data_IF_157144628780
#
_entry.id   IF_157144628780
#
_cell.length_a   1.000
_cell.length_b   1.000
_cell.length_c   1.000
_cell.angle_alpha   90.00
_cell.angle_beta   90.00
_cell.angle_gamma   90.00
#
_symmetry.space_group_name_H-M   'P 1'
#
loop_
_entity.id
_entity.type
_entity.pdbx_description
1 polymer ?
#
# COMPACT_ATOMS: atom_id res chain seq x y z
N UNK A 1 -15.22 -18.41 -5.16
CA UNK A 1 -14.74 -17.06 -4.26
C UNK A 1 -13.96 -17.57 -2.81
N UNK A 2 -14.13 -18.73 -2.70
CA UNK A 2 -13.40 -18.87 -1.32
C UNK A 2 -12.34 -19.39 -1.53
N UNK A 3 -11.29 -19.61 -2.35
CA UNK A 3 -10.13 -20.63 -3.02
C UNK A 3 -9.02 -19.39 -2.04
N UNK A 4 -8.88 -18.06 -3.81
CA UNK A 4 -8.08 -17.24 -3.26
C UNK A 4 -8.24 -16.82 -1.97
N UNK A 5 -9.25 -16.19 -1.27
CA UNK A 5 -8.81 -15.89 0.54
C UNK A 5 -8.59 -16.78 1.04
N UNK A 6 -8.79 -18.21 0.81
CA UNK A 6 -7.56 -19.33 1.88
C UNK A 6 -6.14 -18.91 1.18
N UNK A 7 -6.14 -18.83 0.02
CA UNK A 7 -4.51 -18.85 -0.26
C UNK A 7 -3.57 -17.46 0.85
N UNK A 8 -4.64 -16.25 0.39
CA UNK A 8 -3.98 -15.23 1.06
C UNK A 8 -4.01 -15.46 2.85
N UNK A 9 -4.88 -16.12 3.25
CA UNK A 9 -4.76 -16.35 4.83
C UNK A 9 -3.81 -17.34 5.15
N UNK A 10 -3.40 -18.11 4.04
CA UNK A 10 -2.79 -19.02 4.70
C UNK A 10 -0.89 -18.27 4.18
N UNK A 11 -0.77 -17.42 3.30
CA UNK A 11 0.48 -16.52 3.28
C UNK A 11 0.94 -15.38 4.55
N UNK A 12 -0.27 -15.13 4.89
CA UNK A 12 -0.51 -14.46 6.19
C UNK A 12 -0.19 -15.10 7.60
N UNK A 13 -1.01 -16.06 7.05
CA UNK A 13 -0.15 -17.00 8.08
C UNK A 13 1.28 -17.29 8.47
N UNK A 14 1.65 -17.71 7.03
CA UNK A 14 3.04 -18.11 7.42
C UNK A 14 4.15 -17.39 7.23
N UNK A 15 3.75 -16.37 6.15
CA UNK A 15 5.18 -15.21 5.55
C UNK A 15 5.06 -14.47 6.53
N UNK A 16 3.81 -13.85 6.88
CA UNK A 16 3.51 -12.74 7.93
C UNK A 16 3.10 -13.00 9.29
N UNK A 17 3.68 -14.02 9.48
CA UNK A 17 3.47 -14.18 10.68
C UNK A 17 2.17 -13.84 11.68
N UNK A 18 1.01 -14.17 10.95
CA UNK A 18 -0.22 -14.37 11.26
C UNK A 18 -0.87 -12.84 10.81
N UNK A 19 -0.22 -11.68 10.44
CA UNK A 19 -0.89 -10.58 10.50
C UNK A 19 -0.19 -9.32 9.35
N UNK A 20 -0.67 -8.96 8.49
CA UNK A 20 -0.02 -7.93 7.52
C UNK A 20 -0.40 -6.67 7.71
N UNK A 21 0.52 -5.99 8.01
CA UNK A 21 0.42 -4.65 8.81
C UNK A 21 0.28 -3.96 7.71
N UNK A 22 -0.34 -2.51 8.03
CA UNK A 22 -0.33 -0.78 7.22
C UNK A 22 0.84 -0.51 7.06
N UNK A 23 1.42 -0.40 6.04
CA UNK A 23 2.80 -0.16 5.51
C UNK A 23 3.12 -1.65 4.44
N UNK A 24 2.80 -2.49 4.88
CA UNK A 24 2.98 -3.75 4.62
C UNK A 24 2.08 -4.00 3.14
N UNK A 25 2.64 -5.07 2.06
CA UNK A 25 1.50 -5.68 1.36
C UNK A 25 2.02 -7.41 0.49
N UNK A 26 0.99 -7.63 -0.20
CA UNK A 26 1.22 -9.18 -0.46
C UNK A 26 0.59 -9.70 -1.65
N UNK A 27 1.36 -10.52 -2.19
CA UNK A 27 0.42 -10.65 -3.92
C UNK A 27 0.15 -12.19 -3.71
N UNK A 28 -1.51 -12.67 -4.41
CA UNK A 28 -1.90 -13.57 -4.86
C UNK A 28 -2.48 -13.95 -6.26
N UNK A 29 -1.56 -14.77 -6.82
CA UNK A 29 -2.88 -15.24 -8.10
C UNK A 29 -4.65 -15.48 -7.87
N UNK A 30 -4.89 -14.93 -8.51
CA UNK A 30 -6.44 -15.07 -8.85
C UNK A 30 -7.10 -15.95 -9.65
N UNK A 31 -6.17 -16.84 -10.61
CA UNK A 31 -6.40 -17.66 -11.59
C UNK A 31 -7.77 -17.01 -12.30
N UNK A 32 -7.77 -16.19 -12.71
CA UNK A 32 -8.64 -14.93 -13.58
C UNK A 32 -7.93 -14.28 -14.74
N UNK A 33 -8.50 -14.69 -16.07
CA UNK A 33 -7.71 -14.29 -17.13
C UNK A 33 -7.38 -12.83 -16.96
N UNK A 34 -8.54 -11.89 -16.81
CA UNK A 34 -8.49 -10.56 -16.63
C UNK A 34 -7.86 -9.80 -15.90
N UNK A 35 -7.52 -10.39 -14.49
CA UNK A 35 -7.25 -9.66 -13.25
C UNK A 35 -6.31 -10.74 -12.57
N UNK A 36 -5.31 -11.32 -12.99
CA UNK A 36 -4.36 -12.44 -12.93
C UNK A 36 -4.00 -12.22 -11.57
N UNK A 37 -3.83 -11.20 -10.76
CA UNK A 37 -3.12 -11.38 -9.72
C UNK A 37 -3.85 -10.40 -8.68
N UNK A 38 -4.21 -10.54 -7.39
CA UNK A 38 -4.48 -9.71 -6.57
C UNK A 38 -3.80 -9.42 -5.16
N UNK A 39 -3.13 -7.61 -5.10
CA UNK A 39 -2.47 -7.34 -3.75
C UNK A 39 -3.40 -7.19 -2.50
N UNK A 40 -2.93 -7.58 -1.80
CA UNK A 40 -3.43 -6.90 -0.38
C UNK A 40 -2.62 -5.65 0.36
N UNK A 41 -3.15 -5.19 0.92
CA UNK A 41 -2.18 -3.74 1.07
C UNK A 41 -3.32 -3.30 2.33
N UNK A 42 -3.38 -3.27 3.94
CA UNK A 42 -3.86 -2.75 4.59
C UNK A 42 -3.93 -1.83 4.45
N UNK A 43 -5.22 -0.70 4.62
CA UNK A 43 -4.88 0.41 5.08
C UNK A 43 -5.16 0.91 6.78
N UNK A 44 -5.78 -0.51 7.54
CA UNK A 44 -6.37 -0.48 8.94
C UNK A 44 -5.72 -1.98 9.26
N UNK A 45 -5.53 -1.79 10.93
CA UNK A 45 -5.12 -3.11 11.16
C UNK A 45 -7.11 -3.64 11.24
N UNK A 46 -7.75 -2.85 12.03
CA UNK A 46 -9.16 -3.01 12.09
C UNK A 46 -10.12 -2.18 11.45
N UNK A 47 -11.73 -2.47 11.49
CA UNK A 47 -12.22 -1.57 11.02
C UNK A 47 -12.85 -0.03 11.61
N UNK A 48 -11.91 1.07 11.58
CA UNK A 48 -11.81 2.44 11.87
C UNK A 48 -11.63 3.35 10.93
N UNK A 49 -12.25 4.44 11.47
CA UNK A 49 -11.43 6.11 10.97
C UNK A 49 -10.38 6.26 10.93
N UNK A 50 -9.97 6.52 9.66
CA UNK A 50 -8.90 6.72 9.48
C UNK A 50 -8.55 8.53 9.09
N UNK A 51 -9.22 9.54 9.85
CA UNK A 51 -9.10 11.07 9.56
C UNK A 51 -7.77 11.03 10.34
N UNK A 52 -6.87 12.12 9.37
CA UNK A 52 -5.88 12.63 9.81
C UNK A 52 -4.57 11.63 9.53
N UNK A 53 -4.83 10.44 9.04
CA UNK A 53 -3.97 9.82 8.45
C UNK A 53 -2.98 9.82 7.28
N UNK A 54 -1.71 8.78 7.43
CA UNK A 54 -1.28 8.62 5.81
C UNK A 54 -1.40 7.13 5.45
N UNK A 55 -2.31 6.55 6.24
CA UNK A 55 -2.55 4.94 5.89
C UNK A 55 -2.65 4.68 4.09
N UNK A 56 -3.75 5.15 3.90
CA UNK A 56 -3.76 5.39 2.26
C UNK A 56 -2.53 5.17 1.34
N UNK A 57 -1.68 6.60 2.06
CA UNK A 57 -0.30 6.29 1.43
C UNK A 57 0.86 5.81 1.31
N UNK A 58 0.53 4.94 2.78
CA UNK A 58 1.58 3.83 3.27
C UNK A 58 1.36 2.29 2.89
N UNK A 59 0.24 2.15 2.00
CA UNK A 59 -0.97 1.09 1.99
C UNK A 59 -0.20 1.25 0.26
N UNK A 60 -0.22 1.96 -0.53
CA UNK A 60 0.06 2.54 -1.96
C UNK A 60 1.22 2.34 -1.82
N UNK A 61 2.04 2.81 -1.35
CA UNK A 61 3.77 2.67 -1.21
C UNK A 61 3.80 1.30 -1.02
N UNK A 62 3.63 0.39 -0.04
CA UNK A 62 4.11 -0.75 0.05
C UNK A 62 3.11 -2.02 -1.31
N UNK A 63 2.40 -1.15 -1.46
CA UNK A 63 2.22 -2.00 -3.18
C UNK A 63 2.97 -1.85 -4.34
N UNK A 64 3.80 -0.60 -4.55
CA UNK A 64 4.30 0.00 -5.73
C UNK A 64 6.08 -0.42 -4.96
N UNK A 65 6.17 -0.38 -4.10
CA UNK A 65 7.53 -1.52 -3.56
C UNK A 65 7.27 -3.17 -3.98
N UNK A 66 6.69 -3.17 -3.59
CA UNK A 66 5.87 -4.70 -3.53
C UNK A 66 6.52 -5.28 -5.46
N UNK A 67 5.73 -4.18 -6.21
CA UNK A 67 6.27 -4.41 -7.57
C UNK A 67 7.89 -4.38 -8.20
N UNK A 68 7.65 -3.11 -7.15
CA UNK A 68 9.30 -2.69 -8.15
C UNK A 68 10.23 -3.79 -7.60
N UNK A 69 10.60 -4.42 -6.60
CA UNK A 69 11.37 -4.60 -5.81
C UNK A 69 11.01 -6.61 -4.96
N UNK A 70 10.15 -7.15 -5.50
CA UNK A 70 9.44 -8.07 -4.92
C UNK A 70 9.44 -9.41 -5.53
N UNK A 71 9.39 -10.54 -5.29
CA UNK A 71 9.15 -11.62 -6.22
C UNK A 71 8.19 -12.05 -5.88
N UNK A 72 7.62 -13.73 -6.63
CA UNK A 72 5.97 -14.01 -6.30
C UNK A 72 6.55 -14.96 -4.89
N UNK A 73 5.98 -14.93 -4.26
CA UNK A 73 5.88 -15.98 -2.80
C UNK A 73 5.69 -17.36 -3.20
N UNK A 74 4.70 -17.49 -4.54
CA UNK A 74 3.92 -19.20 -4.90
C UNK A 74 3.67 -18.72 -6.52
N UNK A 75 3.25 -19.57 -6.99
CA UNK A 75 2.67 -19.74 -7.81
C UNK A 75 3.29 -20.15 -9.67
N UNK A 76 2.83 -19.61 -10.68
CA UNK A 76 3.28 -20.21 -11.52
C UNK A 76 4.80 -19.33 -11.91
N UNK A 77 4.49 -18.20 -11.24
CA UNK A 77 5.74 -17.07 -11.36
C UNK A 77 6.80 -17.49 -10.29
N UNK A 78 6.37 -18.39 -9.16
CA UNK A 78 7.46 -18.01 -8.08
C UNK A 78 8.93 -18.04 -7.62
N UNK A 79 9.58 -16.84 -7.13
CA UNK A 79 10.83 -16.62 -6.98
C UNK A 79 11.39 -15.97 -8.35
N UNK A 80 10.31 -15.29 -9.24
CA UNK A 80 10.32 -14.45 -10.65
C UNK A 80 10.27 -13.08 -9.83
N UNK A 81 10.80 -12.15 -10.12
CA UNK A 81 10.51 -10.75 -9.91
C UNK A 81 8.87 -10.06 -10.44
N UNK A 82 8.02 -9.54 -9.51
CA UNK A 82 6.88 -9.06 -9.67
C UNK A 82 6.70 -8.18 -10.39
N UNK A 83 7.77 -7.59 -11.15
CA UNK A 83 7.63 -6.19 -11.75
C UNK A 83 8.29 -6.95 -13.61
N UNK A 84 8.55 -8.34 -13.38
CA UNK A 84 8.15 -9.16 -14.92
C UNK A 84 7.10 -9.35 -15.24
N UNK A 85 5.87 -9.69 -13.92
CA UNK A 85 4.90 -10.75 -14.21
C UNK A 85 3.62 -8.85 -14.23
N UNK A 86 3.74 -8.35 -13.20
CA UNK A 86 2.65 -7.55 -13.56
C UNK A 86 3.00 -5.83 -14.14
N UNK A 87 2.27 -5.66 -15.15
CA UNK A 87 3.21 -4.45 -15.99
C UNK A 87 2.01 -2.84 -15.60
N UNK A 88 0.92 -3.17 -14.53
CA UNK A 88 0.02 -2.40 -14.03
C UNK A 88 -0.89 -3.07 -13.10
N UNK A 89 -1.40 -1.38 -12.37
CA UNK A 89 -1.86 -2.12 -11.23
C UNK A 89 -3.03 -1.32 -11.24
N UNK A 90 -4.25 -1.56 -10.74
CA UNK A 90 -5.47 -0.54 -9.95
C UNK A 90 -5.35 -0.53 -8.89
N UNK A 91 -5.49 1.13 -8.22
CA UNK A 91 -6.05 1.26 -6.92
C UNK A 91 -7.34 1.52 -6.80
N UNK A 92 -8.18 0.74 -5.61
CA UNK A 92 -9.65 1.56 -5.20
C UNK A 92 -9.08 2.47 -4.65
N UNK A 93 -10.12 3.30 -4.07
CA UNK A 93 -10.49 4.09 -3.45
C UNK A 93 -9.75 3.80 -1.65
N UNK A 94 -8.77 3.73 -1.87
CA UNK A 94 -7.81 3.44 -0.23
C UNK A 94 -8.54 4.20 0.99
N UNK A 95 -9.34 3.62 1.96
CA UNK A 95 -9.38 4.04 3.28
C UNK A 95 -11.10 5.01 2.99
N UNK A 96 -11.43 5.11 1.68
CA UNK A 96 -12.98 5.90 1.27
C UNK A 96 -14.01 5.46 1.67
N UNK A 97 -14.25 3.86 2.06
CA UNK A 97 -15.52 3.77 2.33
C UNK A 97 -15.63 3.47 4.41
N UNK A 98 -15.17 2.52 4.94
CA UNK A 98 -15.06 2.55 5.99
C UNK A 98 -13.79 3.92 6.99
N UNK A 99 -13.03 3.82 6.86
CA UNK A 99 -11.92 4.99 6.66
C UNK A 99 -12.18 6.23 6.88
N UNK A 100 -13.34 6.42 5.85
CA UNK A 100 -13.67 7.96 5.66
C UNK A 100 -12.86 8.63 5.39
N UNK A 101 -12.05 8.69 4.54
CA UNK A 101 -10.64 9.14 4.41
C UNK A 101 -11.47 9.70 3.04
N UNK A 102 -11.35 11.23 2.94
CA UNK A 102 -11.83 12.31 1.72
C UNK A 102 -11.51 12.04 0.47
N UNK A 103 -11.83 11.63 -0.76
CA UNK A 103 -11.53 10.93 -1.88
C UNK A 103 -10.31 11.91 -2.40
N UNK A 104 -10.36 13.30 -2.19
CA UNK A 104 -9.48 13.82 -2.60
C UNK A 104 -7.61 13.83 -1.99
N UNK A 105 -7.80 13.41 -0.64
CA UNK A 105 -6.92 13.18 -0.08
C UNK A 105 -6.15 12.27 0.00
N UNK A 106 -7.34 11.26 -0.38
CA UNK A 106 -6.86 9.46 -0.40
C UNK A 106 -5.87 9.54 -2.26
N UNK A 107 -6.59 10.56 -3.16
CA UNK A 107 -5.75 10.71 -4.85
C UNK A 107 -4.78 11.58 -4.45
N UNK A 108 -4.45 12.20 -3.17
CA UNK A 108 -2.99 13.42 -3.03
C UNK A 108 -2.24 12.35 -2.21
N UNK A 109 -2.91 11.50 -1.13
CA UNK A 109 -0.87 10.33 -1.01
C UNK A 109 -1.00 9.44 -1.63
N UNK A 110 -1.68 8.78 -2.73
CA UNK A 110 -1.52 7.68 -3.78
C UNK A 110 -0.61 8.29 -4.75
N UNK A 111 -1.02 9.62 -5.23
CA UNK A 111 -0.30 10.26 -5.57
C UNK A 111 1.38 10.81 -5.62
N UNK A 112 1.37 11.08 -4.08
CA UNK A 112 2.90 10.90 -3.86
C UNK A 112 3.35 9.71 -3.30
N UNK A 113 2.70 8.58 -3.47
CA UNK A 113 3.32 6.83 -3.40
C UNK A 113 4.01 6.89 -4.56
N UNK A 114 3.20 7.23 -5.56
CA UNK A 114 3.13 6.98 -7.37
C UNK A 114 4.57 8.02 -7.55
N UNK A 115 5.04 9.48 -7.26
CA UNK A 115 6.10 10.03 -7.30
C UNK A 115 7.20 9.24 -6.42
N UNK A 116 6.78 8.99 -5.49
CA UNK A 116 8.00 9.02 -4.64
C UNK A 116 9.02 7.51 -4.82
N UNK A 117 8.12 6.40 -5.48
CA UNK A 117 8.24 4.47 -5.58
C UNK A 117 8.13 4.52 -7.36
N UNK A 118 7.45 5.41 -7.69
CA UNK A 118 7.54 4.76 -9.28
C UNK A 118 8.45 5.98 -10.14
N UNK A 119 8.26 7.18 -10.19
CA UNK A 119 8.96 8.32 -10.60
C UNK A 119 10.14 8.37 -9.83
N UNK A 120 10.85 7.85 -8.84
CA UNK A 120 12.24 7.81 -8.31
C UNK A 120 11.95 9.55 -7.12
N UNK A 121 10.88 10.08 -7.39
CA UNK A 121 10.77 11.62 -7.35
C UNK A 121 11.15 11.73 -5.29
N UNK A 122 11.55 10.70 -4.83
CA UNK A 122 11.67 10.51 -3.14
C UNK A 122 13.26 11.16 -2.88
N UNK A 123 13.27 12.38 -1.94
CA UNK A 123 14.57 12.74 -1.09
C UNK A 123 14.88 12.19 -0.01
N UNK A 124 15.65 11.76 0.77
CA UNK A 124 15.80 11.01 2.01
C UNK A 124 15.74 12.39 2.93
N UNK A 125 14.97 12.67 4.07
CA UNK A 125 15.14 13.95 4.82
C UNK A 125 16.66 14.30 5.17
N UNK A 126 16.88 15.14 5.60
CA UNK A 126 17.92 15.63 6.33
C UNK A 126 17.80 15.93 7.28
N UNK A 127 16.47 15.99 8.26
CA UNK A 127 16.07 16.50 9.23
C UNK A 127 14.65 15.90 9.71
N UNK A 128 14.47 16.09 11.18
CA UNK A 128 13.08 15.46 11.76
C UNK A 128 12.18 16.69 10.92
N UNK A 129 12.35 17.64 10.92
CA UNK A 129 11.85 18.96 10.67
C UNK A 129 11.12 18.57 8.62
N UNK A 130 12.36 18.41 8.06
CA UNK A 130 12.20 18.18 6.43
C UNK A 130 11.30 17.01 6.68
N UNK A 131 10.83 16.01 7.33
CA UNK A 131 10.24 14.68 6.93
C UNK A 131 8.91 14.61 7.18
N UNK A 132 8.91 15.85 8.37
CA UNK A 132 7.40 16.48 9.57
C UNK A 132 6.25 16.88 8.53
N UNK A 133 7.11 17.96 7.19
CA UNK A 133 6.51 18.64 6.65
C UNK A 133 5.37 18.02 5.62
N UNK A 134 5.86 16.83 4.54
CA UNK A 134 5.44 16.46 3.72
C UNK A 134 4.74 15.21 4.33
N UNK A 135 5.15 14.60 5.43
CA UNK A 135 4.12 14.34 6.16
C UNK A 135 2.59 14.53 6.23
N UNK A 136 2.78 15.83 6.59
CA UNK A 136 1.42 16.52 6.95
C UNK A 136 0.97 17.09 5.86
N UNK A 137 1.20 17.19 4.80
CA UNK A 137 0.56 17.86 3.43
C UNK A 137 -0.20 16.53 3.08
N UNK A 138 0.01 15.40 3.52
CA UNK A 138 -1.39 14.14 2.93
C UNK A 138 -2.73 14.29 3.56
N UNK A 139 -2.49 14.63 4.88
CA UNK A 139 -3.55 14.96 5.30
C UNK A 139 -4.44 16.13 5.85
N UNK A 140 -3.94 17.09 6.03
CA UNK A 140 -3.96 18.44 6.66
C UNK A 140 -3.13 19.62 5.82
N UNK A 141 -4.10 20.81 5.23
CA UNK A 141 -3.33 22.20 5.01
C UNK A 141 -3.44 22.97 6.10
N UNK A 142 -3.25 22.52 7.34
CA UNK A 142 -3.04 23.19 8.39
C UNK A 142 -1.86 22.45 9.06
N UNK A 143 -0.44 23.00 9.19
CA UNK A 143 0.49 22.71 9.89
C UNK A 143 0.74 23.12 11.11
N UNK A 144 1.25 22.37 11.96
CA UNK A 144 1.70 22.43 13.32
C UNK A 144 2.90 21.30 13.70
N UNK A 145 3.65 22.03 14.61
CA UNK A 145 4.33 21.13 15.06
C UNK A 145 4.17 19.73 15.43
N UNK A 146 4.45 18.55 15.46
CA UNK A 146 4.10 17.24 16.00
C UNK A 146 4.81 17.20 17.56
N UNK A 147 5.89 17.63 17.51
CA UNK A 147 6.70 17.81 19.02
C UNK A 147 5.65 18.34 19.86
N UNK A 148 4.87 19.36 19.37
CA UNK A 148 4.77 20.49 20.81
C UNK A 148 2.83 20.81 20.66
#
# INVERSE_FOLDING_TARGET
MGYRKQQLQNQIKHLHHGELLVGNADIVETNHSNIPYLIAAPTMRVPMILADTVNPYLAARAVLLLIKHGEFPSGALEGEQISDGVKSVAFPGLGTGVGRVPPEKCALQVRTAIKEITLDEYEFPSSWADAQMPHQQMYTDKFRDLQY
#
